data_IF_877249865314
#
_entry.id   IF_877249865314
#
_cell.length_a   1.000
_cell.length_b   1.000
_cell.length_c   1.000
_cell.angle_alpha   90.00
_cell.angle_beta   90.00
_cell.angle_gamma   90.00
#
_symmetry.space_group_name_H-M   'P 1'
#
loop_
_entity.id
_entity.type
_entity.pdbx_description
1 polymer ?
#
# COMPACT_ATOMS: atom_id res chain seq x y z
N UNK A 1 -17.28 12.82 20.69
CA UNK A 1 -17.88 13.88 21.05
C UNK A 1 -17.67 14.82 21.96
N UNK A 2 -17.26 16.36 22.03
CA UNK A 2 -16.47 16.83 22.85
C UNK A 2 -18.13 16.96 24.24
N UNK A 3 -19.06 17.15 23.68
CA UNK A 3 -19.86 17.03 24.82
C UNK A 3 -20.38 15.70 25.72
N UNK A 4 -19.79 14.76 24.94
CA UNK A 4 -19.38 13.41 25.73
C UNK A 4 -18.23 13.22 26.48
N UNK A 5 -17.24 13.82 26.46
CA UNK A 5 -15.68 13.88 26.60
C UNK A 5 -16.16 14.72 28.14
N UNK A 6 -17.06 16.14 27.94
CA UNK A 6 -17.19 16.54 29.03
C UNK A 6 -17.98 16.53 29.96
N UNK A 7 -18.86 15.14 29.78
CA UNK A 7 -19.77 14.76 30.36
C UNK A 7 -19.18 13.76 31.47
N UNK A 8 -18.19 12.93 30.82
CA UNK A 8 -17.46 11.46 31.54
C UNK A 8 -16.24 12.18 32.13
N UNK A 9 -15.43 13.25 32.31
CA UNK A 9 -14.20 13.42 32.04
C UNK A 9 -14.16 15.23 32.26
N UNK A 10 -15.16 15.69 32.42
CA UNK A 10 -15.16 17.23 32.85
C UNK A 10 -14.45 17.92 32.00
N UNK A 11 -13.39 17.32 31.24
CA UNK A 11 -12.33 18.42 30.52
C UNK A 11 -13.32 18.74 29.31
N UNK A 12 -13.32 20.12 29.41
CA UNK A 12 -13.72 20.97 28.03
C UNK A 12 -12.78 21.05 26.51
N UNK A 13 -13.53 20.77 25.99
CA UNK A 13 -13.09 21.36 24.27
C UNK A 13 -12.08 20.14 23.43
N UNK A 14 -12.09 19.06 24.73
CA UNK A 14 -11.08 18.22 23.84
C UNK A 14 -11.81 17.40 23.27
N UNK A 15 -11.60 16.94 22.06
CA UNK A 15 -12.34 15.42 21.24
C UNK A 15 -11.38 14.78 21.15
N UNK A 16 -11.19 12.82 21.12
CA UNK A 16 -10.73 12.39 20.44
C UNK A 16 -11.25 11.62 19.04
N UNK A 17 -10.21 10.15 18.90
CA UNK A 17 -11.11 9.03 18.20
C UNK A 17 -10.48 7.84 18.74
N UNK A 18 -11.52 7.26 18.37
CA UNK A 18 -10.78 5.73 18.51
C UNK A 18 -11.17 4.62 17.49
N UNK A 19 -9.90 3.97 16.87
CA UNK A 19 -10.07 3.06 15.87
C UNK A 19 -10.15 1.64 16.72
N UNK A 20 -10.78 0.64 15.82
CA UNK A 20 -11.10 -0.46 16.10
C UNK A 20 -10.52 -1.33 14.78
N UNK A 21 -9.36 -2.35 15.17
CA UNK A 21 -8.85 -3.22 14.10
C UNK A 21 -9.10 -4.43 14.77
N UNK A 22 -10.28 -5.32 14.61
CA UNK A 22 -10.88 -6.42 14.91
C UNK A 22 -9.68 -7.51 13.89
N UNK A 23 -9.31 -8.28 14.40
CA UNK A 23 -8.90 -9.30 13.64
C UNK A 23 -9.28 -10.81 13.73
N UNK A 24 -10.32 -11.36 12.55
CA UNK A 24 -10.99 -12.61 12.56
C UNK A 24 -10.39 -13.45 11.40
N UNK A 25 -9.88 -14.67 11.88
CA UNK A 25 -9.39 -16.05 11.03
C UNK A 25 -10.56 -16.31 10.19
N UNK A 26 -9.94 -16.79 8.95
CA UNK A 26 -10.68 -17.47 7.85
C UNK A 26 -10.78 -18.84 7.71
N UNK A 27 -11.37 -19.37 8.10
CA UNK A 27 -11.39 -21.50 7.49
C UNK A 27 -10.82 -21.63 6.32
N UNK A 28 -9.79 -21.71 5.36
CA UNK A 28 -9.24 -22.23 4.20
C UNK A 28 -9.63 -21.03 3.03
N UNK A 29 -9.41 -19.28 4.01
CA UNK A 29 -9.76 -18.71 3.16
C UNK A 29 -11.29 -18.35 3.09
N UNK A 30 -12.23 -18.74 3.52
CA UNK A 30 -13.73 -18.54 3.05
C UNK A 30 -14.12 -17.11 4.00
N UNK A 31 -14.20 -16.17 3.04
CA UNK A 31 -14.48 -14.90 3.72
C UNK A 31 -16.02 -15.02 3.56
N UNK A 32 -16.76 -15.60 3.40
CA UNK A 32 -18.64 -15.93 3.13
C UNK A 32 -19.10 -17.09 4.27
N UNK A 33 -18.04 -17.01 4.80
CA UNK A 33 -18.84 -17.60 6.20
C UNK A 33 -19.20 -16.70 7.17
N UNK A 34 -20.22 -16.94 8.07
CA UNK A 34 -21.05 -15.92 9.13
C UNK A 34 -20.40 -15.00 9.90
N UNK A 35 -19.15 -15.30 10.11
CA UNK A 35 -18.43 -14.62 11.04
C UNK A 35 -17.82 -13.45 10.03
N UNK A 36 -16.97 -13.67 9.32
CA UNK A 36 -16.50 -13.08 8.48
C UNK A 36 -17.38 -11.79 8.00
N UNK A 37 -18.29 -12.80 7.31
CA UNK A 37 -19.85 -11.50 6.35
C UNK A 37 -20.13 -10.36 7.06
N UNK A 38 -20.50 -10.87 8.51
CA UNK A 38 -21.00 -9.66 9.58
C UNK A 38 -20.00 -8.77 9.43
N UNK A 39 -18.69 -9.44 10.26
CA UNK A 39 -17.43 -8.28 10.40
C UNK A 39 -17.46 -7.62 9.58
N UNK A 40 -16.85 -7.89 8.20
CA UNK A 40 -17.11 -7.03 6.52
C UNK A 40 -18.66 -6.02 6.83
N UNK A 41 -19.70 -6.81 6.83
CA UNK A 41 -20.82 -5.56 6.96
C UNK A 41 -20.62 -4.53 7.88
N UNK A 42 -20.33 -4.79 8.97
CA UNK A 42 -20.26 -3.71 10.41
C UNK A 42 -18.99 -2.45 10.19
N UNK A 43 -17.71 -3.21 9.67
CA UNK A 43 -16.66 -2.48 9.61
C UNK A 43 -16.28 -1.36 7.87
N UNK A 44 -15.86 -0.60 8.00
CA UNK A 44 -15.47 0.53 7.08
C UNK A 44 -15.02 -0.04 5.61
N UNK A 45 -14.50 -1.20 6.11
CA UNK A 45 -13.21 -2.11 4.79
C UNK A 45 -12.76 -2.81 5.46
N UNK A 46 -11.91 -3.90 5.12
CA UNK A 46 -11.36 -5.01 5.26
C UNK A 46 -9.51 -5.01 4.99
N UNK A 47 -8.72 -5.71 5.52
CA UNK A 47 -7.87 -5.97 4.77
C UNK A 47 -7.64 -7.13 4.71
N UNK A 48 -7.25 -8.19 3.78
CA UNK A 48 -7.52 -9.82 3.68
C UNK A 48 -6.16 -9.72 3.34
N UNK A 49 -5.55 -11.07 4.34
CA UNK A 49 -4.43 -11.37 4.40
C UNK A 49 -4.18 -12.92 3.55
N UNK A 50 -3.36 -12.80 2.81
CA UNK A 50 -3.73 -14.39 1.69
C UNK A 50 -2.54 -15.50 1.87
N UNK A 51 -2.86 -16.72 2.56
CA UNK A 51 -1.77 -17.83 2.64
C UNK A 51 -0.74 -17.81 1.77
N UNK A 52 -1.05 -17.57 0.21
CA UNK A 52 -0.38 -18.35 -1.12
C UNK A 52 0.65 -17.07 -1.23
N UNK A 53 0.24 -15.56 -0.80
CA UNK A 53 0.86 -14.61 -0.73
C UNK A 53 2.17 -15.00 0.09
N UNK A 54 1.60 -14.92 1.58
CA UNK A 54 2.77 -15.58 2.72
C UNK A 54 4.17 -16.14 2.01
N UNK A 55 3.37 -17.60 1.92
CA UNK A 55 4.13 -18.24 1.26
C UNK A 55 5.34 -18.33 -0.07
N UNK A 56 4.70 -17.31 -0.88
CA UNK A 56 5.62 -16.74 -2.14
C UNK A 56 6.43 -15.53 -1.38
N UNK A 57 6.41 -15.42 0.13
CA UNK A 57 7.09 -14.47 0.45
C UNK A 57 7.26 -12.80 -0.03
N UNK A 58 5.52 -12.88 -0.19
CA UNK A 58 4.98 -11.17 -0.38
C UNK A 58 4.62 -10.93 1.03
N UNK A 59 4.97 -10.23 2.27
CA UNK A 59 4.98 -9.57 3.31
C UNK A 59 4.96 -8.38 3.16
N UNK A 60 4.24 -7.42 3.82
CA UNK A 60 2.41 -8.24 4.08
C UNK A 60 1.69 -8.96 3.37
N UNK A 61 1.49 -9.94 3.54
CA UNK A 61 0.46 -10.63 2.43
C UNK A 61 -0.71 -10.26 1.97
N UNK A 62 -0.75 -8.65 1.73
CA UNK A 62 -1.93 -8.48 1.96
C UNK A 62 -2.55 -8.58 0.21
N UNK A 63 -4.05 -8.98 0.19
CA UNK A 63 -4.30 -9.12 -1.50
C UNK A 63 -5.22 -7.90 -1.68
N UNK A 64 -4.35 -6.96 -2.35
CA UNK A 64 -5.02 -5.97 -2.95
C UNK A 64 -6.51 -5.61 -3.85
N UNK A 65 -6.73 -6.89 -4.24
CA UNK A 65 -7.52 -7.20 -4.63
C UNK A 65 -9.49 -7.08 -4.32
N UNK A 66 -8.96 -8.07 -3.06
CA UNK A 66 -10.10 -8.41 -2.21
C UNK A 66 -10.25 -6.79 -0.97
N UNK A 67 -8.93 -6.86 -0.48
CA UNK A 67 -8.88 -5.48 0.46
C UNK A 67 -9.79 -4.23 -0.52
N UNK A 68 -10.61 -4.08 0.90
CA UNK A 68 -11.56 -2.39 0.59
C UNK A 68 -12.14 -1.74 1.42
N UNK A 69 -11.55 -0.36 1.40
CA UNK A 69 -11.72 0.87 2.34
C UNK A 69 -13.15 1.19 1.65
N UNK A 70 -14.26 1.90 2.38
CA UNK A 70 -15.16 2.12 2.04
C UNK A 70 -15.14 3.67 2.26
N UNK A 71 -13.97 4.58 2.86
CA UNK A 71 -13.31 5.76 3.13
C UNK A 71 -12.83 6.28 1.92
N UNK A 72 -11.93 5.48 1.45
CA UNK A 72 -11.19 5.12 0.28
C UNK A 72 -10.43 6.80 0.22
N UNK A 73 -10.55 6.70 -0.96
CA UNK A 73 -9.14 8.00 -1.09
C UNK A 73 -9.66 9.22 -0.30
N UNK A 74 -10.63 9.66 0.64
CA UNK A 74 -11.05 10.67 1.25
C UNK A 74 -10.28 10.49 2.91
N UNK A 75 -9.86 9.21 2.78
CA UNK A 75 -8.55 9.28 4.04
C UNK A 75 -7.00 9.70 4.25
N UNK A 76 -6.96 9.56 2.38
CA UNK A 76 -5.32 9.46 1.87
C UNK A 76 -4.65 11.08 2.49
N UNK A 77 -3.67 11.26 2.35
CA UNK A 77 -2.83 12.10 1.71
C UNK A 77 -2.79 12.57 0.28
N UNK A 78 -2.63 13.49 -0.79
CA UNK A 78 -2.88 14.15 -1.65
C UNK A 78 -1.91 13.60 -2.51
N UNK A 79 -0.40 13.27 -1.65
CA UNK A 79 0.29 12.26 -2.35
C UNK A 79 0.20 10.50 -2.62
N UNK A 80 -0.16 10.08 -1.42
CA UNK A 80 -0.46 8.80 -1.65
C UNK A 80 -1.84 8.77 -2.39
N UNK A 81 -3.51 9.22 -2.62
CA UNK A 81 -4.24 9.57 -3.55
C UNK A 81 -3.71 9.30 -5.03
N UNK A 82 -2.76 10.64 -4.63
CA UNK A 82 -2.65 10.64 -6.53
C UNK A 82 -1.86 9.65 -7.24
N UNK A 83 -0.72 9.17 -6.58
CA UNK A 83 0.45 7.80 -6.53
C UNK A 83 -0.28 6.91 -6.56
N UNK A 84 -0.75 6.17 -5.46
CA UNK A 84 -1.72 5.04 -5.01
C UNK A 84 -1.92 4.34 -6.40
N UNK A 85 -2.84 4.85 -6.96
CA UNK A 85 -3.54 4.62 -8.12
C UNK A 85 -2.87 3.95 -9.29
N UNK A 86 -1.61 4.49 -10.02
CA UNK A 86 -0.98 3.69 -10.68
C UNK A 86 -0.20 2.46 -9.82
N UNK A 87 -0.28 2.37 -8.45
CA UNK A 87 0.19 0.88 -8.45
C UNK A 87 -0.78 0.14 -7.79
N UNK A 88 -1.80 0.02 -7.65
CA UNK A 88 -3.14 -0.57 -7.49
C UNK A 88 -3.14 -1.20 -9.05
N UNK A 89 -3.29 -0.78 -10.41
CA UNK A 89 -3.57 -1.03 -11.72
C UNK A 89 -2.40 -1.63 -11.81
N UNK A 90 -1.39 -1.43 -11.76
CA UNK A 90 0.11 -2.11 -11.98
C UNK A 90 -0.31 -3.91 -11.63
N UNK A 91 -0.51 -4.00 -9.97
CA UNK A 91 -0.70 -4.64 -9.40
C UNK A 91 -2.22 -6.23 -9.68
N UNK A 92 -2.86 -5.26 -10.52
CA UNK A 92 -4.07 -6.30 -10.81
C UNK A 92 -3.45 -6.68 -12.03
N UNK A 93 -2.93 -6.20 -12.96
CA UNK A 93 -2.22 -6.60 -14.68
C UNK A 93 -1.57 -7.04 -14.11
N UNK A 94 -0.55 -6.88 -13.38
CA UNK A 94 0.17 -8.24 -12.98
C UNK A 94 -0.06 -9.52 -12.69
N UNK A 95 -1.15 -9.67 -11.89
CA UNK A 95 -2.35 -10.78 -11.53
C UNK A 95 -2.62 -11.69 -12.61
N UNK A 96 -2.98 -11.33 -13.36
CA UNK A 96 -3.77 -11.70 -14.23
C UNK A 96 -2.59 -12.42 -15.44
N UNK A 97 -1.95 -10.97 -15.99
CA UNK A 97 -0.86 -11.57 -16.69
C UNK A 97 -0.03 -12.72 -16.36
N UNK A 98 0.62 -12.65 -15.25
CA UNK A 98 1.08 -14.15 -14.52
C UNK A 98 0.26 -15.55 -14.42
N UNK A 99 -0.79 -15.01 -14.41
CA UNK A 99 -1.57 -16.23 -14.53
C UNK A 99 -1.71 -16.88 -15.71
N UNK A 100 -1.38 -15.53 -17.03
CA UNK A 100 -1.43 -16.42 -18.89
C UNK A 100 -0.19 -16.68 -18.96
N UNK A 101 0.43 -16.00 -18.09
CA UNK A 101 2.50 -16.51 -18.54
C UNK A 101 2.71 -17.87 -18.33
N UNK A 102 1.63 -18.47 -17.10
CA UNK A 102 2.10 -20.20 -17.03
C UNK A 102 2.25 -20.69 -17.67
N UNK A 103 1.25 -20.61 -19.06
CA UNK A 103 0.81 -21.41 -20.37
C UNK A 103 1.34 -20.80 -21.52
N UNK A 104 1.74 -19.58 -21.67
CA UNK A 104 2.04 -18.82 -22.93
C UNK A 104 3.50 -19.46 -23.07
N UNK A 105 4.10 -20.18 -24.37
CA UNK A 105 5.58 -19.88 -24.71
C UNK A 105 6.14 -19.02 -25.16
N UNK A 106 5.02 -18.04 -25.90
CA UNK A 106 5.97 -16.80 -26.44
C UNK A 106 4.97 -15.16 -26.29
N UNK A 107 5.83 -14.97 -25.00
CA UNK A 107 4.98 -13.57 -25.06
C UNK A 107 5.37 -12.79 -25.35
N UNK A 108 4.89 -11.54 -26.28
CA UNK A 108 5.29 -10.29 -26.69
C UNK A 108 6.03 -9.15 -25.85
N UNK A 109 6.76 -8.53 -26.75
CA UNK A 109 7.63 -7.85 -25.45
C UNK A 109 7.01 -6.56 -24.60
N UNK A 110 5.68 -6.07 -24.72
CA UNK A 110 5.01 -5.33 -24.26
C UNK A 110 4.23 -6.20 -22.63
N UNK A 111 3.71 -7.50 -23.05
CA UNK A 111 3.81 -8.06 -22.34
C UNK A 111 4.44 -8.29 -21.29
N UNK A 112 5.45 -8.65 -22.00
CA UNK A 112 7.26 -8.96 -20.99
C UNK A 112 7.45 -7.93 -20.01
N UNK A 113 7.04 -7.11 -20.63
CA UNK A 113 7.62 -5.41 -19.90
C UNK A 113 6.45 -5.38 -18.52
N UNK A 114 4.98 -5.06 -19.17
CA UNK A 114 4.59 -5.63 -17.96
C UNK A 114 4.26 -6.52 -16.79
N UNK A 115 4.77 -7.81 -17.37
CA UNK A 115 5.24 -8.67 -16.04
C UNK A 115 6.60 -8.07 -15.20
N UNK A 116 7.54 -7.50 -16.08
CA UNK A 116 8.97 -7.13 -15.26
C UNK A 116 8.39 -5.91 -14.32
N UNK A 117 7.91 -5.33 -14.84
CA UNK A 117 7.38 -3.95 -13.98
C UNK A 117 6.63 -4.30 -12.87
N UNK A 118 5.42 -5.36 -12.86
CA UNK A 118 4.60 -5.82 -11.79
C UNK A 118 5.34 -6.73 -10.88
N UNK A 119 6.28 -7.42 -11.60
CA UNK A 119 7.41 -8.34 -10.53
C UNK A 119 8.11 -7.14 -9.52
N UNK A 120 8.41 -5.89 -10.18
CA UNK A 120 9.67 -4.66 -9.49
C UNK A 120 8.49 -4.17 -8.55
N UNK A 121 7.33 -3.85 -8.72
CA UNK A 121 6.41 -3.84 -7.80
C UNK A 121 6.21 -4.06 -6.94
N UNK A 122 5.87 -4.94 -7.05
CA UNK A 122 5.18 -6.22 -5.77
C UNK A 122 6.71 -6.75 -5.26
N UNK A 123 7.89 -6.57 -5.74
CA UNK A 123 8.93 -6.42 -4.56
C UNK A 123 9.33 -5.33 -3.85
N UNK A 124 8.73 -4.72 -4.42
CA UNK A 124 8.93 -3.19 -3.90
C UNK A 124 7.71 -2.75 -2.84
N UNK A 125 6.95 -3.48 -2.96
CA UNK A 125 5.60 -3.62 -1.95
C UNK A 125 6.00 -4.17 -0.66
N UNK A 126 6.99 -5.01 -0.64
CA UNK A 126 7.41 -5.88 0.09
C UNK A 126 8.04 -4.70 1.72
N UNK A 127 7.23 -5.09 3.16
CA UNK A 127 7.72 -4.51 4.51
C UNK A 127 8.07 -5.24 5.44
N UNK A 128 9.19 -4.99 6.18
CA UNK A 128 9.55 -5.52 6.91
C UNK A 128 8.93 -5.57 8.42
N UNK A 129 8.86 -6.43 9.13
CA UNK A 129 8.13 -6.31 10.15
C UNK A 129 8.35 -4.97 11.35
N UNK A 130 7.62 -4.09 11.61
CA UNK A 130 7.97 -3.57 12.87
C UNK A 130 9.02 -2.65 12.14
N UNK A 131 8.54 -1.62 10.52
CA UNK A 131 8.97 -1.04 9.85
C UNK A 131 8.10 -0.16 9.35
N UNK A 132 7.44 0.49 10.27
CA UNK A 132 6.39 1.93 9.55
C UNK A 132 7.33 3.11 8.16
N UNK A 133 6.52 3.45 7.30
CA UNK A 133 7.09 4.19 6.37
C UNK A 133 6.40 5.62 6.88
N UNK A 134 7.02 6.70 6.82
CA UNK A 134 6.57 8.06 6.48
C UNK A 134 5.83 8.14 5.90
N UNK A 135 4.97 9.22 5.50
CA UNK A 135 4.45 9.55 4.37
C UNK A 135 5.00 10.01 3.01
N UNK A 136 6.27 11.12 2.89
CA UNK A 136 6.93 10.85 2.18
C UNK A 136 7.89 9.75 1.69
N UNK A 137 8.43 8.90 2.59
CA UNK A 137 8.99 7.91 2.19
C UNK A 137 8.02 7.07 1.45
N UNK A 138 7.18 6.56 1.90
CA UNK A 138 5.88 5.83 0.72
C UNK A 138 5.52 6.38 -0.40
N UNK A 139 5.36 8.28 -0.31
CA UNK A 139 5.12 8.86 -1.92
C UNK A 139 6.29 8.49 -2.78
N UNK A 140 7.37 8.77 -2.32
CA UNK A 140 8.80 8.50 -3.28
C UNK A 140 9.03 7.21 -3.35
N UNK A 141 8.88 5.93 -2.96
CA UNK A 141 8.95 4.82 -3.04
C UNK A 141 7.93 4.38 -4.21
N UNK A 142 6.84 4.83 -4.02
CA UNK A 142 5.79 4.76 -5.13
C UNK A 142 5.68 5.73 -6.39
N UNK A 143 6.53 7.01 -5.92
CA UNK A 143 6.81 7.56 -7.44
C UNK A 143 7.63 7.16 -8.31
N UNK A 144 9.06 6.72 -7.22
CA UNK A 144 9.98 5.68 -7.84
C UNK A 144 9.53 4.44 -9.15
N UNK A 145 8.40 4.03 -9.02
CA UNK A 145 7.66 2.51 -9.32
C UNK A 145 6.50 3.30 -10.03
N UNK A 146 6.41 4.35 -10.31
CA UNK A 146 5.03 4.77 -11.18
C UNK A 146 5.64 5.45 -12.51
N UNK A 147 7.07 6.31 -12.23
CA UNK A 147 7.73 6.87 -13.19
C UNK A 147 8.67 5.87 -14.00
N UNK A 148 8.45 4.98 -14.20
CA UNK A 148 9.55 3.48 -14.08
C UNK A 148 11.00 4.03 -13.88
N UNK A 149 11.46 4.14 -13.18
CA UNK A 149 12.94 4.31 -12.46
C UNK A 149 13.42 2.71 -11.70
N UNK A 150 12.33 1.99 -12.15
CA UNK A 150 12.78 0.41 -11.09
C UNK A 150 12.87 -0.36 -12.66
N UNK A 151 12.76 0.30 -14.02
CA UNK A 151 12.79 -0.62 -15.25
C UNK A 151 14.15 -1.53 -15.38
N UNK A 152 15.11 -0.33 -15.33
CA UNK A 152 16.72 -0.72 -15.66
C UNK A 152 17.32 -1.62 -13.93
N UNK A 153 16.25 -2.11 -13.01
CA UNK A 153 16.86 -2.67 -11.42
C UNK A 153 16.71 -3.94 -11.64
N UNK A 154 17.49 -4.97 -11.28
CA UNK A 154 16.81 -6.53 -11.10
C UNK A 154 15.95 -6.47 -10.13
N UNK A 155 15.18 -7.16 -10.04
CA UNK A 155 13.81 -7.70 -9.34
C UNK A 155 14.84 -7.99 -7.90
N UNK A 156 15.71 -8.21 -7.55
CA UNK A 156 16.60 -9.08 -6.47
C UNK A 156 17.07 -8.07 -5.64
N UNK A 157 17.36 -6.56 -6.25
CA UNK A 157 17.61 -5.13 -5.89
C UNK A 157 16.86 -3.84 -5.44
N UNK A 158 15.95 -4.47 -5.72
CA UNK A 158 14.57 -3.86 -5.66
C UNK A 158 14.93 -2.93 -4.60
N UNK A 159 14.78 -3.76 -3.13
CA UNK A 159 14.42 -3.41 -2.10
C UNK A 159 15.83 -2.92 -1.08
N UNK A 160 17.06 -3.20 -1.81
CA UNK A 160 18.50 -2.21 -1.70
C UNK A 160 18.19 -0.80 -2.64
N UNK A 161 17.61 -1.27 -3.36
CA UNK A 161 17.51 0.49 -4.03
C UNK A 161 16.33 1.40 -3.64
N UNK A 162 15.32 0.73 -3.08
CA UNK A 162 14.76 1.57 -2.44
C UNK A 162 15.38 2.09 -0.69
N UNK A 163 15.87 1.08 -0.01
CA UNK A 163 16.96 1.83 0.81
C UNK A 163 17.94 2.98 0.88
N UNK A 164 18.86 2.28 -0.40
CA UNK A 164 19.53 3.61 -0.96
C UNK A 164 18.72 5.06 -0.98
N UNK A 165 17.64 4.89 -1.69
CA UNK A 165 16.54 5.90 -2.34
C UNK A 165 16.59 7.26 -1.52
N UNK A 166 15.60 6.38 -0.25
CA UNK A 166 15.44 6.47 1.09
C UNK A 166 16.00 7.39 1.64
N UNK A 167 17.01 6.55 1.68
CA UNK A 167 18.38 7.38 2.23
C UNK A 167 19.31 8.61 2.33
N UNK A 168 19.03 8.56 0.78
CA UNK A 168 19.81 9.70 -0.40
C UNK A 168 18.93 10.63 0.81
N UNK A 169 17.40 10.54 -0.20
CA UNK A 169 16.66 11.67 0.12
C UNK A 169 16.48 12.24 1.46
N UNK A 170 16.41 11.30 2.31
CA UNK A 170 16.32 11.62 4.17
C UNK A 170 17.34 12.68 4.32
N UNK A 171 18.36 12.38 3.07
CA UNK A 171 19.66 13.37 4.41
C UNK A 171 20.19 14.36 3.03
N UNK A 172 19.77 14.68 1.70
CA UNK A 172 20.16 15.56 1.01
C UNK A 172 19.18 16.28 1.02
N UNK A 173 17.88 15.91 0.88
CA UNK A 173 16.60 16.46 0.81
C UNK A 173 15.41 16.54 1.74
N UNK A 174 16.30 16.43 2.97
CA UNK A 174 15.69 16.27 4.56
C UNK A 174 14.81 17.53 4.65
N UNK A 175 14.84 18.77 4.24
CA UNK A 175 13.87 19.62 4.33
C UNK A 175 12.32 19.55 3.38
N UNK A 176 12.73 18.56 2.15
CA UNK A 176 11.65 18.48 1.39
C UNK A 176 10.53 17.28 1.90
N UNK A 177 11.39 16.39 2.41
CA UNK A 177 10.87 15.12 3.05
C UNK A 177 10.20 15.34 4.29
N UNK A 178 10.53 16.37 4.73
CA UNK A 178 9.82 17.07 6.63
C UNK A 178 8.65 17.87 5.41
N UNK A 179 8.82 18.46 4.72
CA UNK A 179 7.79 19.84 3.88
C UNK A 179 6.01 18.15 3.88
N UNK A 180 6.79 17.39 2.66
CA UNK A 180 5.91 16.14 2.21
C UNK A 180 5.11 15.71 3.73
N UNK A 181 6.35 15.30 4.77
CA UNK A 181 5.51 14.98 5.79
C UNK A 181 4.46 15.34 6.73
N UNK A 182 4.44 16.84 6.25
CA UNK A 182 3.63 17.99 7.12
C UNK A 182 2.88 18.30 6.13
N UNK A 183 2.60 18.14 5.32
CA UNK A 183 1.13 18.96 3.87
C UNK A 183 0.93 17.54 3.60
N UNK A 184 1.22 16.23 3.02
CA UNK A 184 0.73 15.26 2.47
C UNK A 184 0.32 15.89 0.82
N UNK A 185 1.10 16.72 0.57
CA UNK A 185 0.74 17.62 -1.07
C UNK A 185 1.24 16.73 -1.89
N UNK A 186 1.37 16.92 -3.52
CA UNK A 186 1.65 16.64 -4.47
C UNK A 186 1.99 17.10 -5.30
N UNK A 187 2.70 18.70 -5.96
CA UNK A 187 2.46 19.29 -7.22
C UNK A 187 3.76 19.25 -7.70
N UNK A 188 4.02 20.02 -8.94
CA UNK A 188 5.35 20.16 -10.03
C UNK A 188 6.09 20.55 -9.29
N UNK A 189 6.62 21.42 -7.69
CA UNK A 189 7.87 21.65 -6.86
C UNK A 189 8.03 20.13 -6.57
N UNK A 190 7.60 19.51 -6.14
CA UNK A 190 7.46 18.54 -5.15
C UNK A 190 7.90 17.15 -5.99
N UNK A 191 7.58 16.95 -7.21
CA UNK A 191 7.69 15.77 -8.27
C UNK A 191 9.11 16.29 -9.22
#
# INVERSE_FOLDING_TARGET
>A
NADYVKQVSGVEGKTGSLTALPIIETQAGDVSAFVPTNVISITDGQIFLEQDLFNQGVRPAINVGISVSRVGGSAQTKIVKKLGGGIRLALAQYRELAAFAQFASDLDEATRKQLEHGKAVTELMKQGQYAPMSTADMGLSIFAATEGFLEDVEVTKIQAFEAALLSYANSEYAELMAKINVKGDFNDEIA
#
